data_IF_959595064011
#
_entry.id   IF_959595064011
#
_cell.length_a   1.000
_cell.length_b   1.000
_cell.length_c   1.000
_cell.angle_alpha   90.00
_cell.angle_beta   90.00
_cell.angle_gamma   90.00
#
_symmetry.space_group_name_H-M   'P 1'
#
loop_
_entity.id
_entity.type
_entity.pdbx_description
1 polymer ?
#
# COMPACT_ATOMS: atom_id res chain seq x y z
N UNK A 1 9.55 -25.18 17.71
CA UNK A 1 10.02 -24.69 16.70
C UNK A 1 9.41 -25.01 15.92
N UNK A 2 7.49 -24.80 16.27
CA UNK A 2 6.55 -24.96 15.36
C UNK A 2 5.87 -23.69 14.98
N UNK A 3 5.99 -23.20 13.34
CA UNK A 3 5.21 -22.34 12.78
C UNK A 3 5.59 -21.22 11.44
N UNK A 4 6.98 -21.84 10.77
CA UNK A 4 7.24 -21.45 9.74
C UNK A 4 6.82 -22.03 8.44
N UNK A 5 7.02 -23.13 8.37
CA UNK A 5 6.73 -24.45 7.26
C UNK A 5 5.46 -24.22 6.54
N UNK A 6 3.90 -24.38 7.84
CA UNK A 6 2.87 -23.62 7.47
C UNK A 6 1.79 -23.14 6.77
N UNK A 7 3.01 -21.62 7.17
CA UNK A 7 2.40 -20.08 7.02
C UNK A 7 2.69 -19.78 5.44
N UNK A 8 3.26 -20.34 4.75
CA UNK A 8 4.31 -20.36 3.01
C UNK A 8 2.64 -20.79 2.29
N UNK A 9 1.79 -21.65 2.84
CA UNK A 9 0.84 -21.91 1.74
C UNK A 9 -0.26 -21.26 1.69
N UNK A 10 -0.37 -20.63 2.71
CA UNK A 10 -1.85 -19.63 2.41
C UNK A 10 -1.95 -18.58 0.99
N UNK A 11 -0.37 -18.21 1.44
CA UNK A 11 -0.66 -16.82 0.45
C UNK A 11 -0.72 -16.84 -0.95
N UNK A 12 -1.37 -17.62 -1.49
CA UNK A 12 -1.41 -18.18 -2.86
C UNK A 12 -2.57 -18.01 -3.31
N UNK A 13 -3.59 -18.66 -2.08
CA UNK A 13 -5.35 -18.56 -2.66
C UNK A 13 -5.38 -16.53 -2.80
N UNK A 14 -6.03 -16.95 -3.88
CA UNK A 14 -6.56 -15.22 -4.47
C UNK A 14 -7.81 -14.61 -3.81
N UNK A 15 -7.93 -14.05 -2.83
CA UNK A 15 -8.93 -13.23 -2.20
C UNK A 15 -9.55 -11.75 -2.70
N UNK A 16 -10.39 -11.44 -2.90
CA UNK A 16 -10.94 -9.98 -3.15
C UNK A 16 -11.70 -9.72 -1.97
N UNK A 17 -11.60 -8.28 -1.63
CA UNK A 17 -11.38 -7.53 -0.89
C UNK A 17 -12.30 -5.96 -1.59
N UNK A 18 -12.92 -5.16 -0.69
CA UNK A 18 -13.75 -4.21 -1.37
C UNK A 18 -12.74 -3.10 0.09
N UNK A 19 -12.14 -2.24 -0.58
CA UNK A 19 -11.37 -1.31 0.34
C UNK A 19 -12.01 0.25 0.28
N UNK A 20 -12.98 0.64 1.14
CA UNK A 20 -13.59 1.86 0.70
C UNK A 20 -12.47 2.88 1.64
N UNK A 21 -12.20 3.82 1.12
CA UNK A 21 -11.26 4.42 2.13
C UNK A 21 -11.09 6.22 1.40
N UNK A 22 -11.02 7.24 2.32
CA UNK A 22 -10.65 8.46 2.08
C UNK A 22 -8.88 8.99 1.36
N UNK A 23 -9.09 9.88 0.20
CA UNK A 23 -7.69 9.83 -0.44
C UNK A 23 -6.44 9.82 1.07
N UNK A 24 -6.48 10.66 2.11
CA UNK A 24 -5.60 10.79 3.29
C UNK A 24 -5.40 9.64 3.79
N UNK A 25 -6.47 8.67 4.15
CA UNK A 25 -6.26 7.62 4.55
C UNK A 25 -5.63 6.00 3.68
N UNK A 26 -5.52 6.29 1.56
CA UNK A 26 -4.39 6.18 0.98
C UNK A 26 -3.44 6.42 1.04
N UNK A 27 -3.38 7.90 1.21
CA UNK A 27 -1.83 8.56 1.50
C UNK A 27 -1.00 7.51 2.17
N UNK A 28 -1.88 7.41 3.45
CA UNK A 28 -0.78 7.28 5.11
C UNK A 28 -0.66 5.52 4.77
N UNK A 29 -1.42 5.04 3.66
CA UNK A 29 -1.63 3.38 3.26
C UNK A 29 -0.19 3.43 2.60
N UNK A 30 -0.53 3.94 1.72
CA UNK A 30 0.43 3.92 0.91
C UNK A 30 2.03 4.06 1.24
N UNK A 31 2.45 5.51 2.13
CA UNK A 31 3.30 5.63 2.93
C UNK A 31 3.86 4.56 3.86
N UNK A 32 2.64 3.74 4.50
CA UNK A 32 3.31 2.46 4.97
C UNK A 32 3.61 0.91 4.32
N UNK A 33 3.30 1.01 3.20
CA UNK A 33 3.17 0.28 1.97
C UNK A 33 3.98 -0.08 1.22
N UNK A 34 4.74 1.27 0.83
CA UNK A 34 5.62 1.61 0.28
C UNK A 34 7.19 1.17 0.57
N UNK A 35 7.10 1.09 2.06
CA UNK A 35 8.25 0.75 2.54
C UNK A 35 9.54 -0.03 2.19
N UNK A 36 10.52 -0.25 1.83
CA UNK A 36 11.58 -1.39 1.71
C UNK A 36 11.29 -3.07 2.67
N UNK A 37 11.02 -2.67 4.01
CA UNK A 37 10.54 -3.54 4.75
C UNK A 37 9.49 -4.12 5.17
N UNK A 38 8.66 -3.74 3.82
CA UNK A 38 7.34 -4.24 3.71
C UNK A 38 7.35 -5.16 2.94
N UNK A 39 6.61 -6.63 2.93
CA UNK A 39 6.16 -7.35 2.02
C UNK A 39 6.54 -6.95 0.53
N UNK A 40 6.40 -8.23 -0.24
CA UNK A 40 6.52 -7.34 -1.93
C UNK A 40 5.23 -7.65 -2.41
N UNK A 41 4.60 -8.20 -2.17
CA UNK A 41 2.69 -8.35 -2.41
C UNK A 41 2.62 -7.37 -2.35
N UNK A 42 2.08 -6.60 -1.05
CA UNK A 42 1.64 -5.45 -0.49
C UNK A 42 1.93 -4.05 -1.32
N UNK A 43 3.46 -4.45 -2.00
CA UNK A 43 4.15 -3.30 -2.11
C UNK A 43 3.67 -3.10 -4.01
N UNK A 44 3.45 -4.03 -4.33
CA UNK A 44 3.06 -4.31 -5.62
C UNK A 44 1.86 -4.00 -5.73
N UNK A 45 0.55 -4.22 -4.54
CA UNK A 45 -0.81 -3.85 -4.36
C UNK A 45 -0.55 -2.24 -4.16
N UNK A 46 0.08 -1.78 -3.72
CA UNK A 46 0.48 -0.50 -3.38
C UNK A 46 0.74 0.25 -4.11
N UNK A 47 1.65 0.15 -5.10
CA UNK A 47 1.94 0.71 -6.57
C UNK A 47 1.12 0.70 -7.19
N UNK A 48 0.38 -0.44 -7.78
CA UNK A 48 -0.56 -0.39 -8.63
C UNK A 48 -2.26 0.72 -7.93
N UNK A 49 -2.29 0.34 -6.59
CA UNK A 49 -3.80 1.76 -5.70
C UNK A 49 -2.48 3.25 -6.30
N UNK A 50 -1.42 3.52 -5.70
CA UNK A 50 -0.76 5.14 -5.94
C UNK A 50 -1.10 5.21 -7.78
N UNK A 51 -0.62 4.57 -8.84
CA UNK A 51 -0.94 4.84 -9.90
C UNK A 51 -2.42 5.02 -10.12
N UNK A 52 -3.40 4.18 -9.86
CA UNK A 52 -4.58 3.94 -10.09
C UNK A 52 -5.59 5.79 -9.16
N UNK A 53 -4.70 6.14 -8.34
CA UNK A 53 -5.33 7.42 -7.41
C UNK A 53 -4.74 8.67 -8.21
N UNK A 54 -3.88 8.29 -9.24
CA UNK A 54 -2.84 9.43 -9.34
C UNK A 54 -3.85 9.80 -10.71
N UNK A 55 -4.21 9.04 -11.37
CA UNK A 55 -5.36 9.30 -12.57
C UNK A 55 -6.52 9.79 -11.91
N UNK A 56 -7.02 9.45 -10.61
CA UNK A 56 -8.51 9.96 -11.04
C UNK A 56 -8.15 11.07 -9.65
N UNK A 57 -7.12 11.50 -8.98
CA UNK A 57 -7.22 12.60 -8.19
C UNK A 57 -5.21 13.09 -8.53
N UNK A 58 -4.94 13.86 -10.14
CA UNK A 58 -3.88 14.14 -9.76
C UNK A 58 -3.20 15.48 -9.44
N UNK A 59 -4.07 16.09 -9.09
CA UNK A 59 -3.66 17.39 -8.22
C UNK A 59 -3.10 17.03 -7.15
N UNK A 60 -3.69 16.24 -6.26
CA UNK A 60 -3.55 16.02 -4.96
C UNK A 60 -2.86 14.41 -4.89
N UNK A 61 -2.34 13.85 -5.96
CA UNK A 61 -1.34 13.16 -6.09
C UNK A 61 -0.16 13.60 -6.43
N UNK A 62 0.31 14.59 -7.35
CA UNK A 62 1.34 15.07 -7.70
C UNK A 62 1.61 16.06 -6.69
N UNK A 63 0.74 16.76 -5.77
CA UNK A 63 0.89 17.66 -4.69
C UNK A 63 1.81 16.90 -3.21
N UNK A 64 1.35 15.70 -3.17
CA UNK A 64 1.45 14.66 -2.04
C UNK A 64 3.20 13.81 -2.57
N UNK A 65 3.58 13.40 -4.26
CA UNK A 65 4.85 13.76 -4.61
C UNK A 65 5.77 14.30 -4.36
N UNK A 66 5.13 15.83 -4.65
CA UNK A 66 6.32 16.36 -4.54
C UNK A 66 6.81 16.55 -2.70
N UNK A 67 5.81 16.63 -2.18
CA UNK A 67 5.96 16.93 -0.57
C UNK A 67 6.38 15.46 0.38
N UNK A 68 6.71 14.46 -0.74
CA UNK A 68 7.02 13.21 0.07
C UNK A 68 8.46 13.04 0.30
N UNK A 69 8.87 12.50 1.55
CA UNK A 69 8.35 11.62 2.34
C UNK A 69 7.48 12.48 3.57
N UNK A 70 6.25 12.33 3.53
CA UNK A 70 5.31 12.65 4.97
C UNK A 70 5.75 12.21 6.48
N UNK A 71 6.37 12.76 6.98
CA UNK A 71 6.68 12.49 8.51
C UNK A 71 5.85 11.44 9.28
N UNK A 72 5.48 9.58 9.11
CA UNK A 72 4.94 9.33 9.79
C UNK A 72 5.47 9.35 11.05
N UNK A 73 4.43 10.06 11.86
CA UNK A 73 4.90 10.11 13.54
C UNK A 73 4.54 8.81 14.33
N UNK A 74 5.81 8.81 15.16
CA UNK A 74 6.24 6.72 15.45
C UNK A 74 4.79 6.36 16.33
#
# INVERSE_FOLDING_TARGET
>A
MVAWSTFRHVSWLPVFELLPMNARSIMHLVDMRLKPDAQWEIRELAEDVLEECSEWMPVAFDLYRDQHPNKLTP
#
